data_IF_441728520889
#
_entry.id   IF_441728520889
#
_cell.length_a   1.000
_cell.length_b   1.000
_cell.length_c   1.000
_cell.angle_alpha   90.00
_cell.angle_beta   90.00
_cell.angle_gamma   90.00
#
_symmetry.space_group_name_H-M   'P 1'
#
loop_
_entity.id
_entity.type
_entity.pdbx_description
1 polymer ?
#
# COMPACT_ATOMS: atom_id res chain seq x y z
N UNK A 1 20.89 0.38 -42.07
CA UNK A 1 19.11 0.31 -42.26
C UNK A 1 18.86 -1.20 -41.88
N UNK A 2 19.12 -2.39 -41.94
CA UNK A 2 18.72 -3.60 -41.57
C UNK A 2 18.45 -3.97 -40.35
N UNK A 3 19.81 -3.61 -39.12
CA UNK A 3 19.58 -3.90 -38.20
C UNK A 3 18.19 -3.02 -37.35
N UNK A 4 17.47 -1.81 -38.00
CA UNK A 4 16.23 -0.75 -37.78
C UNK A 4 15.06 -1.84 -38.38
N UNK A 5 15.10 -2.82 -39.49
CA UNK A 5 14.14 -3.40 -39.88
C UNK A 5 13.50 -4.76 -38.88
N UNK A 6 15.14 -5.27 -38.23
CA UNK A 6 14.89 -6.13 -37.85
C UNK A 6 14.51 -6.06 -36.41
N UNK A 7 14.52 -4.77 -36.03
CA UNK A 7 13.85 -4.47 -34.53
C UNK A 7 12.60 -4.45 -34.78
N UNK A 8 12.43 -3.97 -35.56
CA UNK A 8 10.70 -3.47 -36.32
C UNK A 8 10.12 -4.86 -36.15
N UNK A 9 10.79 -6.09 -37.07
CA UNK A 9 9.89 -7.36 -37.02
C UNK A 9 9.80 -7.69 -35.91
N UNK A 10 11.01 -8.14 -35.17
CA UNK A 10 10.58 -8.54 -33.58
C UNK A 10 9.88 -8.07 -33.02
N UNK A 11 9.40 -6.27 -32.77
CA UNK A 11 8.69 -6.14 -32.05
C UNK A 11 6.95 -6.18 -32.49
N UNK A 12 6.59 -6.79 -33.70
CA UNK A 12 5.60 -6.82 -34.34
C UNK A 12 5.50 -8.34 -34.04
N UNK A 13 6.35 -9.67 -34.16
CA UNK A 13 6.77 -10.86 -33.75
C UNK A 13 6.51 -11.22 -32.54
N UNK A 14 6.36 -10.32 -31.33
CA UNK A 14 6.35 -10.51 -30.17
C UNK A 14 4.91 -10.55 -29.39
N UNK A 15 4.58 -11.48 -28.73
CA UNK A 15 3.35 -10.80 -27.58
C UNK A 15 3.21 -10.13 -27.24
N UNK A 16 1.89 -9.44 -27.56
CA UNK A 16 1.21 -8.44 -26.74
C UNK A 16 2.10 -8.10 -25.13
N UNK A 17 1.54 -9.12 -24.27
CA UNK A 17 2.03 -8.99 -23.19
C UNK A 17 3.29 -9.25 -23.09
N UNK A 18 4.20 -9.60 -23.76
CA UNK A 18 5.50 -9.36 -23.54
C UNK A 18 6.49 -8.04 -24.03
N UNK A 19 5.53 -7.17 -24.75
CA UNK A 19 6.07 -5.97 -25.07
C UNK A 19 6.02 -4.89 -24.21
N UNK A 20 5.68 -5.53 -22.93
CA UNK A 20 5.59 -4.11 -21.76
C UNK A 20 6.54 -4.28 -21.07
N UNK A 21 7.49 -4.95 -21.07
CA UNK A 21 8.77 -5.16 -20.44
C UNK A 21 10.22 -4.81 -21.76
N UNK A 22 9.83 -4.67 -22.79
CA UNK A 22 10.85 -4.40 -23.96
C UNK A 22 10.51 -2.70 -24.32
N UNK A 23 10.01 -2.38 -23.71
CA UNK A 23 10.03 -0.55 -23.52
C UNK A 23 11.34 0.31 -23.00
N UNK A 24 12.52 0.21 -23.67
CA UNK A 24 13.61 1.11 -23.70
C UNK A 24 14.66 0.95 -22.22
N UNK A 25 14.60 -0.07 -21.87
CA UNK A 25 15.52 0.38 -20.73
C UNK A 25 17.05 0.88 -21.20
N UNK A 26 17.11 1.40 -22.76
CA UNK A 26 18.11 1.70 -22.91
C UNK A 26 18.43 3.14 -22.46
N UNK A 27 17.85 3.78 -21.55
CA UNK A 27 18.14 4.99 -20.83
C UNK A 27 18.54 4.72 -19.31
N UNK A 28 18.58 3.54 -19.06
CA UNK A 28 19.29 3.24 -17.70
C UNK A 28 20.87 3.13 -17.84
N UNK A 29 21.65 4.12 -17.72
CA UNK A 29 22.95 4.51 -17.11
C UNK A 29 23.72 5.64 -17.70
N UNK A 30 23.13 6.89 -17.31
CA UNK A 30 24.11 7.96 -17.33
C UNK A 30 23.83 9.07 -16.06
N UNK A 31 23.57 8.93 -14.71
CA UNK A 31 23.20 9.63 -13.66
C UNK A 31 23.85 8.70 -12.36
N UNK A 32 24.95 7.91 -12.21
CA UNK A 32 26.15 8.05 -11.12
C UNK A 32 26.80 9.66 -11.17
N UNK A 33 25.55 10.36 -9.99
CA UNK A 33 26.31 11.68 -9.58
C UNK A 33 28.10 11.53 -9.01
N UNK A 34 28.78 12.04 -9.21
CA UNK A 34 30.14 11.78 -8.89
C UNK A 34 30.05 11.79 -7.72
N UNK A 35 30.48 10.52 -6.53
CA UNK A 35 30.16 10.70 -4.87
C UNK A 35 30.95 11.77 -4.03
N UNK A 36 31.95 12.15 -4.78
CA UNK A 36 32.68 13.47 -4.36
C UNK A 36 32.02 14.56 -4.50
N UNK A 37 31.04 14.72 -5.55
CA UNK A 37 31.09 16.07 -5.64
C UNK A 37 29.63 15.75 -4.48
N UNK A 38 28.61 15.03 -4.74
CA UNK A 38 27.86 14.81 -4.26
C UNK A 38 27.59 15.06 -2.78
N UNK A 39 28.99 14.83 -1.80
CA UNK A 39 29.36 15.06 -0.68
C UNK A 39 29.65 16.99 -0.71
N UNK A 40 30.20 17.12 -1.54
CA UNK A 40 30.70 18.48 -1.67
C UNK A 40 29.59 19.77 -1.76
N UNK A 41 28.96 19.17 -2.67
CA UNK A 41 27.09 20.13 -2.81
C UNK A 41 26.49 19.84 -1.85
N UNK A 42 25.95 18.65 -1.03
CA UNK A 42 25.24 18.26 -0.20
C UNK A 42 24.41 19.52 0.51
N UNK A 43 25.13 20.09 0.80
CA UNK A 43 24.72 21.80 1.58
C UNK A 43 23.97 22.51 0.90
N UNK A 44 24.62 22.90 -0.46
CA UNK A 44 24.20 24.22 -1.16
C UNK A 44 22.91 23.05 -1.90
N UNK A 45 22.58 21.79 -2.05
CA UNK A 45 21.47 21.14 -2.71
C UNK A 45 20.48 21.06 -1.69
N UNK A 46 20.47 20.62 -0.42
CA UNK A 46 19.94 21.22 0.79
C UNK A 46 19.29 22.43 0.51
N UNK A 47 19.70 23.39 0.82
CA UNK A 47 19.60 24.89 0.66
C UNK A 47 18.87 25.27 -0.34
N UNK A 48 19.10 25.17 -1.72
CA UNK A 48 17.72 24.84 -2.59
C UNK A 48 17.12 24.58 -2.52
N UNK A 49 16.88 23.40 -2.03
CA UNK A 49 15.69 22.35 -1.99
C UNK A 49 14.89 22.92 -0.41
N UNK A 50 15.06 23.80 0.06
CA UNK A 50 14.08 24.08 1.18
C UNK A 50 13.66 25.57 0.49
N UNK A 51 14.52 26.48 0.23
CA UNK A 51 13.96 27.45 -0.72
C UNK A 51 13.11 27.48 -1.87
N UNK A 52 13.00 26.25 -2.37
CA UNK A 52 11.84 25.95 -3.29
C UNK A 52 10.45 25.37 -2.61
N UNK A 53 10.70 24.82 -1.47
CA UNK A 53 9.60 24.47 -0.39
C UNK A 53 8.92 25.76 -0.23
N UNK A 54 9.79 26.66 0.73
CA UNK A 54 9.26 27.78 1.19
C UNK A 54 8.44 28.66 -0.21
N UNK A 55 8.76 28.16 -1.45
CA UNK A 55 8.24 29.31 -2.41
C UNK A 55 9.08 30.39 -2.62
N UNK A 56 10.34 30.68 -2.15
CA UNK A 56 11.66 31.68 -2.00
C UNK A 56 12.05 31.80 -3.15
N UNK A 57 11.79 31.33 -4.37
CA UNK A 57 12.68 31.15 -5.37
C UNK A 57 12.09 31.74 -6.71
N UNK A 58 12.08 33.06 -6.61
CA UNK A 58 11.13 33.74 -8.30
C UNK A 58 11.91 33.22 -9.64
N UNK A 59 10.47 32.84 -10.29
CA UNK A 59 10.75 31.76 -11.30
C UNK A 59 11.53 32.25 -12.56
N UNK A 60 12.73 32.72 -12.38
CA UNK A 60 13.92 32.81 -13.21
C UNK A 60 14.25 31.43 -14.38
N UNK A 61 14.62 31.62 -15.54
CA UNK A 61 14.29 30.69 -16.65
C UNK A 61 15.44 29.88 -16.16
N UNK A 62 17.06 30.36 -15.72
CA UNK A 62 18.04 29.04 -15.26
C UNK A 62 17.27 28.41 -14.42
N UNK A 63 16.45 28.37 -13.04
CA UNK A 63 15.61 28.21 -12.08
C UNK A 63 14.49 27.06 -12.66
N UNK A 64 13.80 27.22 -14.01
CA UNK A 64 12.54 26.61 -14.37
C UNK A 64 12.48 25.08 -14.52
N UNK A 65 14.09 24.92 -15.21
CA UNK A 65 14.10 23.42 -15.23
C UNK A 65 14.72 22.46 -14.13
N UNK A 66 15.15 23.53 -12.46
CA UNK A 66 15.49 22.59 -11.66
C UNK A 66 13.98 22.52 -10.79
N UNK A 67 13.50 23.49 -10.71
CA UNK A 67 11.82 23.45 -10.27
C UNK A 67 11.00 22.47 -10.94
N UNK A 68 10.79 22.32 -12.34
CA UNK A 68 10.35 20.98 -12.75
C UNK A 68 10.92 19.93 -12.34
N UNK A 69 12.43 20.11 -12.58
CA UNK A 69 12.32 18.64 -11.82
C UNK A 69 12.31 18.60 -10.33
N UNK A 70 12.22 19.12 -9.72
CA UNK A 70 11.57 19.23 -8.72
C UNK A 70 10.26 18.97 -8.04
N UNK A 71 9.64 19.12 -8.95
CA UNK A 71 8.16 19.29 -8.62
C UNK A 71 7.49 17.86 -9.56
N UNK A 72 8.08 17.45 -9.98
CA UNK A 72 8.61 16.03 -10.72
C UNK A 72 8.95 14.93 -9.70
N UNK A 73 9.89 14.86 -9.11
CA UNK A 73 10.16 14.76 -8.21
C UNK A 73 9.23 14.31 -6.66
N UNK A 74 8.74 15.91 -6.40
CA UNK A 74 7.67 15.90 -5.28
C UNK A 74 6.84 14.93 -5.66
N UNK A 75 6.28 14.87 -7.00
CA UNK A 75 5.38 14.32 -7.79
C UNK A 75 5.43 12.79 -7.54
N UNK A 76 6.41 12.13 -7.58
CA UNK A 76 6.78 10.80 -7.00
C UNK A 76 7.13 10.49 -6.18
N UNK A 77 7.15 11.13 -5.03
CA UNK A 77 7.35 11.02 -3.63
C UNK A 77 5.83 10.81 -3.31
N UNK A 78 4.65 12.04 -3.82
CA UNK A 78 3.21 11.83 -3.39
C UNK A 78 2.94 10.60 -3.90
N UNK A 79 2.70 10.55 -5.28
CA UNK A 79 2.36 9.20 -5.77
C UNK A 79 2.98 7.92 -4.57
N UNK A 80 4.03 7.73 -4.46
CA UNK A 80 4.69 6.95 -3.59
C UNK A 80 3.90 6.89 -2.15
N UNK A 81 3.93 7.78 -1.39
CA UNK A 81 3.32 8.24 -0.28
C UNK A 81 1.82 7.84 0.09
N UNK A 82 0.99 8.03 -1.23
CA UNK A 82 -0.19 7.80 -1.49
C UNK A 82 -0.89 6.27 -1.39
N UNK A 83 0.09 5.83 -2.04
CA UNK A 83 0.16 4.28 -2.50
C UNK A 83 0.15 3.32 -0.91
N UNK A 84 1.33 3.62 -0.54
CA UNK A 84 1.52 3.11 0.91
C UNK A 84 0.04 3.43 1.82
N UNK A 85 -0.25 4.73 1.94
CA UNK A 85 -1.40 5.11 2.81
C UNK A 85 -2.79 4.48 2.19
N UNK A 86 -3.09 4.20 0.75
CA UNK A 86 -4.01 3.38 0.47
C UNK A 86 -4.12 2.17 0.59
N UNK A 87 -2.82 1.53 0.65
CA UNK A 87 -2.35 0.15 1.00
C UNK A 87 -2.89 -0.34 2.65
N UNK A 88 -2.62 0.59 3.33
CA UNK A 88 -2.56 0.43 4.70
C UNK A 88 -4.04 0.56 5.21
N UNK A 89 -4.76 1.63 4.58
CA UNK A 89 -6.09 1.50 4.70
C UNK A 89 -7.01 0.34 4.48
N UNK A 90 -6.58 -0.44 3.33
CA UNK A 90 -7.12 -1.60 2.87
C UNK A 90 -6.99 -2.56 3.59
N UNK A 91 -5.37 -2.68 4.06
CA UNK A 91 -5.56 -3.91 5.17
C UNK A 91 -6.20 -3.48 6.57
N UNK A 92 -6.16 -2.16 6.74
CA UNK A 92 -6.61 -1.98 7.87
C UNK A 92 -8.13 -3.09 7.86
N UNK A 93 -8.99 -2.71 7.12
CA UNK A 93 -10.33 -2.95 6.86
C UNK A 93 -10.71 -4.27 6.48
N UNK A 94 -9.51 -5.24 6.69
CA UNK A 94 -9.57 -6.93 6.04
C UNK A 94 -8.70 -7.30 7.81
N UNK A 95 -8.36 -7.09 8.64
CA UNK A 95 -7.77 -7.38 9.64
C UNK A 95 -8.58 -8.38 10.17
N UNK A 96 -9.88 -8.11 10.48
CA UNK A 96 -10.71 -8.81 11.02
C UNK A 96 -11.15 -10.24 10.36
N UNK A 97 -11.21 -10.05 9.29
CA UNK A 97 -11.27 -11.62 8.71
C UNK A 97 -10.01 -12.68 8.78
N UNK A 98 -8.97 -12.06 8.98
CA UNK A 98 -7.89 -13.32 9.40
C UNK A 98 -8.07 -14.22 10.67
N UNK A 99 -8.90 -13.65 11.69
CA UNK A 99 -9.36 -14.20 12.91
C UNK A 99 -10.38 -14.96 12.53
N UNK A 100 -11.30 -15.13 11.65
CA UNK A 100 -12.16 -16.37 11.68
C UNK A 100 -11.22 -17.92 11.36
N UNK A 101 -10.87 -18.25 12.45
CA UNK A 101 -10.12 -19.84 11.89
C UNK A 101 -11.02 -20.74 11.68
N UNK A 102 -11.24 -21.03 10.65
CA UNK A 102 -11.98 -22.56 10.19
C UNK A 102 -12.42 -23.35 11.12
N UNK A 103 -12.96 -23.15 11.50
CA UNK A 103 -13.29 -24.72 12.74
C UNK A 103 -13.40 -25.68 11.41
N UNK A 104 -12.31 -26.26 11.74
CA UNK A 104 -11.98 -27.74 11.14
C UNK A 104 -13.03 -28.17 11.52
N UNK A 105 -13.90 -28.39 10.73
CA UNK A 105 -14.67 -29.76 10.68
C UNK A 105 -13.71 -30.98 11.13
N UNK A 106 -13.44 -31.32 12.34
CA UNK A 106 -12.85 -32.51 12.40
C UNK A 106 -13.81 -33.77 11.39
N UNK A 107 -12.85 -34.28 10.79
CA UNK A 107 -13.35 -35.21 9.73
C UNK A 107 -13.78 -36.24 11.24
N UNK A 108 -15.40 -36.38 10.74
CA UNK A 108 -15.92 -37.58 11.97
C UNK A 108 -15.73 -39.09 11.32
N UNK A 109 -14.97 -39.42 12.92
CA UNK A 109 -14.45 -41.05 11.94
C UNK A 109 -15.83 -41.44 12.26
N UNK A 110 -15.97 -42.16 11.13
CA UNK A 110 -16.82 -43.65 10.97
C UNK A 110 -17.34 -44.47 11.94
N UNK A 111 -16.82 -44.63 12.96
CA UNK A 111 -16.79 -45.26 14.26
C UNK A 111 -18.18 -44.28 14.99
N UNK A 112 -17.42 -43.20 15.09
CA UNK A 112 -18.42 -41.60 16.18
C UNK A 112 -19.71 -41.77 15.97
N UNK A 113 -20.20 -42.03 14.55
CA UNK A 113 -21.47 -41.87 14.31
C UNK A 113 -22.47 -42.72 13.55
N UNK A 114 -21.95 -44.67 14.21
CA UNK A 114 -22.43 -45.45 13.93
C UNK A 114 -24.27 -45.84 14.09
N UNK A 115 -24.54 -44.91 15.04
CA UNK A 115 -25.92 -45.05 15.98
C UNK A 115 -26.42 -43.98 14.57
N UNK A 116 -26.48 -42.85 14.23
CA UNK A 116 -26.44 -41.77 13.35
C UNK A 116 -26.95 -42.86 11.91
N UNK A 117 -25.84 -43.05 11.88
CA UNK A 117 -25.83 -44.03 10.39
C UNK A 117 -27.00 -45.26 10.51
N UNK A 118 -26.88 -46.27 11.25
CA UNK A 118 -27.88 -46.84 11.48
C UNK A 118 -29.37 -46.38 11.73
N UNK A 119 -29.54 -45.37 12.22
CA UNK A 119 -31.13 -44.76 12.40
C UNK A 119 -31.50 -44.40 10.73
N UNK A 120 -30.44 -43.54 10.10
CA UNK A 120 -30.96 -43.30 8.71
C UNK A 120 -30.79 -44.67 7.64
N UNK A 121 -30.63 -45.33 8.15
CA UNK A 121 -30.39 -46.66 7.50
C UNK A 121 -31.55 -47.79 7.22
N UNK A 122 -31.90 -47.20 8.63
CA UNK A 122 -33.59 -48.49 8.70
C UNK A 122 -34.60 -47.45 9.19
N UNK A 123 -34.72 -45.98 8.80
CA UNK A 123 -35.68 -45.00 8.76
C UNK A 123 -36.99 -45.76 7.96
N UNK A 124 -38.14 -46.14 8.19
CA UNK A 124 -39.13 -46.11 7.46
C UNK A 124 -39.57 -44.91 6.69
N UNK A 125 -39.34 -45.06 5.67
CA UNK A 125 -39.75 -44.08 4.30
C UNK A 125 -41.23 -44.27 4.49
N UNK A 126 -42.04 -42.61 4.77
CA UNK A 126 -43.00 -42.62 4.89
C UNK A 126 -43.71 -42.42 2.99
N UNK A 127 -44.27 -43.52 2.58
CA UNK A 127 -44.93 -43.35 0.90
C UNK A 127 -45.11 -41.62 0.69
N UNK A 128 -44.66 -41.22 -0.04
CA UNK A 128 -45.14 -39.57 -0.42
C UNK A 128 -46.34 -39.84 -1.06
N UNK A 129 -47.47 -39.42 -0.56
CA UNK A 129 -48.31 -38.12 -1.31
C UNK A 129 -48.06 -37.40 -2.41
N UNK A 130 -49.18 -37.25 -3.29
CA UNK A 130 -48.80 -36.09 -4.16
C UNK A 130 -48.04 -34.89 -3.40
N UNK A 131 -49.29 -33.94 -2.25
CA UNK A 131 -49.12 -33.28 -1.55
C UNK A 131 -47.93 -33.04 -1.04
N UNK A 132 -46.92 -34.08 -0.69
CA UNK A 132 -45.50 -33.47 -0.43
C UNK A 132 -44.21 -33.74 -1.44
N UNK A 133 -44.88 -33.61 -2.87
CA UNK A 133 -43.86 -33.08 -4.06
C UNK A 133 -43.78 -32.41 -4.18
N UNK A 134 -44.31 -31.47 -3.97
CA UNK A 134 -44.60 -29.64 -4.11
C UNK A 134 -44.32 -29.08 -2.72
N UNK A 135 -43.20 -29.19 -1.94
CA UNK A 135 -42.73 -28.24 -1.34
C UNK A 135 -42.59 -26.57 -1.96
N UNK A 136 -43.17 -25.99 -2.33
CA UNK A 136 -43.45 -24.29 -2.39
C UNK A 136 -41.93 -23.72 -1.45
N UNK A 137 -41.12 -23.93 -2.28
CA UNK A 137 -40.02 -23.13 -1.92
C UNK A 137 -40.22 -21.77 -1.68
N UNK A 138 -40.99 -20.69 -1.16
CA UNK A 138 -40.79 -19.48 -0.90
C UNK A 138 -38.95 -19.03 -0.91
N UNK A 139 -38.56 -19.03 -1.55
CA UNK A 139 -36.92 -18.42 -1.71
C UNK A 139 -37.08 -17.07 -1.23
N UNK A 140 -36.92 -16.78 0.10
CA UNK A 140 -36.67 -15.42 0.55
C UNK A 140 -35.48 -14.92 -0.58
N UNK A 141 -36.05 -13.57 -1.30
CA UNK A 141 -34.59 -12.86 -2.01
C UNK A 141 -33.81 -12.62 -1.12
N UNK A 142 -32.95 -13.71 -1.02
CA UNK A 142 -31.37 -13.52 -0.39
C UNK A 142 -30.95 -11.91 -1.14
N UNK A 143 -30.87 -10.60 -0.49
CA UNK A 143 -30.31 -9.89 -0.44
C UNK A 143 -28.45 -9.94 -0.85
N UNK A 144 -28.31 -9.93 -2.35
CA UNK A 144 -26.91 -10.36 -3.32
C UNK A 144 -26.25 -9.27 -2.60
N UNK A 145 -25.21 -8.69 -1.19
CA UNK A 145 -24.80 -8.00 -1.04
C UNK A 145 -23.34 -8.09 -1.72
N UNK A 146 -23.47 -7.00 -2.59
CA UNK A 146 -22.74 -6.73 -4.14
C UNK A 146 -21.50 -5.51 -3.38
N UNK A 147 -20.35 -6.00 -4.05
CA UNK A 147 -19.27 -5.38 -3.45
C UNK A 147 -19.46 -3.51 -3.40
N UNK A 148 -19.22 -2.80 -2.47
CA UNK A 148 -19.46 -1.58 -2.89
C UNK A 148 -17.78 -0.75 -2.83
N UNK A 149 -17.41 0.01 -3.79
CA UNK A 149 -16.33 0.87 -4.00
C UNK A 149 -16.43 1.88 -2.38
N UNK A 150 -15.02 1.58 -1.87
CA UNK A 150 -14.82 2.63 -1.22
C UNK A 150 -13.92 3.98 -1.19
N UNK A 151 -14.41 4.67 -1.31
CA UNK A 151 -13.08 5.98 -1.56
C UNK A 151 -12.40 5.80 -0.13
N UNK A 152 -10.50 5.42 0.14
CA UNK A 152 -9.82 5.63 1.00
C UNK A 152 -10.30 7.34 1.49
N UNK A 153 -9.41 7.55 2.97
CA UNK A 153 -9.57 8.74 3.57
C UNK A 153 -7.77 9.07 3.88
N UNK A 154 -7.36 9.29 2.57
CA UNK A 154 -5.94 9.54 3.16
C UNK A 154 -5.05 10.96 3.86
N UNK A 155 -5.95 12.17 3.89
CA UNK A 155 -5.61 13.44 4.33
C UNK A 155 -5.96 13.06 6.08
N UNK A 156 -5.58 12.18 6.47
CA UNK A 156 -5.49 11.77 8.13
C UNK A 156 -4.53 12.76 8.98
N UNK A 157 -4.56 13.49 9.87
CA UNK A 157 -3.53 13.91 10.78
C UNK A 157 -1.98 12.92 10.89
N UNK A 158 -2.42 11.52 11.23
CA UNK A 158 -1.36 10.79 11.49
C UNK A 158 -0.57 10.10 10.62
N UNK A 159 -1.07 10.10 9.10
CA UNK A 159 -0.77 9.50 7.74
C UNK A 159 0.87 10.97 7.95
N UNK A 160 0.49 12.11 7.99
CA UNK A 160 1.22 13.20 7.76
C UNK A 160 2.88 13.26 8.51
N UNK A 161 2.53 12.41 9.35
CA UNK A 161 4.12 12.81 10.58
C UNK A 161 4.79 11.03 10.33
N UNK A 162 4.08 9.98 9.06
CA UNK A 162 4.43 8.80 9.79
C UNK A 162 5.99 8.24 9.01
N UNK A 163 6.24 7.74 10.34
CA UNK A 163 7.79 7.22 10.04
C UNK A 163 8.89 8.62 10.31
N UNK A 164 8.55 9.70 10.58
CA UNK A 164 9.00 11.05 11.21
C UNK A 164 9.71 11.24 12.54
N UNK A 165 10.64 10.28 13.31
CA UNK A 165 10.91 10.63 13.92
C UNK A 165 10.79 12.76 15.06
N UNK A 166 9.75 12.25 16.19
CA UNK A 166 9.59 13.34 16.69
C UNK A 166 11.02 14.25 17.19
N UNK A 167 11.65 15.34 16.79
CA UNK A 167 12.51 15.97 17.55
C UNK A 167 12.61 16.02 18.86
N UNK A 168 13.17 15.39 19.80
CA UNK A 168 13.10 15.70 21.32
C UNK A 168 13.61 16.78 21.40
N UNK A 169 13.42 17.50 22.28
CA UNK A 169 13.37 18.93 22.96
C UNK A 169 14.54 18.80 23.52
N UNK A 170 15.52 19.29 23.22
CA UNK A 170 17.17 19.40 23.97
C UNK A 170 17.33 20.63 24.85
N UNK A 171 15.95 21.21 25.66
CA UNK A 171 15.88 22.88 25.78
C UNK A 171 15.94 22.14 27.67
N UNK A 172 15.48 21.48 27.91
CA UNK A 172 14.84 21.20 29.46
C UNK A 172 16.25 21.31 30.44
N UNK A 173 17.76 20.74 29.75
CA UNK A 173 18.77 20.77 30.90
C UNK A 173 19.69 21.91 30.87
N UNK A 174 19.77 22.80 30.24
CA UNK A 174 20.56 24.02 30.22
C UNK A 174 19.83 25.12 31.55
N UNK A 175 18.14 24.65 31.77
CA UNK A 175 18.17 25.61 32.72
C UNK A 175 18.08 25.49 34.51
N UNK A 176 18.70 23.98 34.86
CA UNK A 176 18.32 23.45 35.90
C UNK A 176 20.30 23.25 36.73
N UNK A 177 21.12 24.22 35.25
CA UNK A 177 22.39 23.98 36.37
C UNK A 177 23.15 25.79 36.72
N UNK A 178 22.23 26.40 36.29
CA UNK A 178 22.08 27.49 36.94
C UNK A 178 21.52 28.55 38.33
N UNK A 179 20.47 27.22 38.64
CA UNK A 179 20.02 27.47 40.18
C UNK A 179 20.87 27.03 40.97
N UNK A 180 21.62 25.86 40.64
CA UNK A 180 22.32 25.16 41.61
C UNK A 180 23.95 25.61 42.02
N UNK A 181 24.15 26.56 40.95
CA UNK A 181 25.49 27.54 41.14
C UNK A 181 24.95 28.38 42.56
N UNK A 182 23.87 29.12 42.98
CA UNK A 182 23.90 30.07 43.68
C UNK A 182 23.88 29.48 45.38
N UNK A 183 22.97 28.44 45.79
CA UNK A 183 23.53 27.79 46.91
C UNK A 183 24.43 27.20 47.53
N UNK A 184 25.84 27.57 47.00
CA UNK A 184 26.85 27.32 47.40
C UNK A 184 28.30 28.57 47.83
N UNK A 185 27.52 29.33 48.33
CA UNK A 185 28.08 30.65 48.90
C UNK A 185 27.53 31.23 49.65
N UNK A 186 27.27 30.24 50.49
CA UNK A 186 26.76 31.43 52.14
C UNK A 186 27.30 30.36 53.17
#
# INVERSE_FOLDING_TARGET
MDNNINKINMKFLLNKQYNVNTKDNSEKNNSSVCNNDLKFYKKRIIDISKKIINNEIENNETNSSIINSFSLFANNCIKHFKSIDINDEYQSNFKDIVKKEKKIKKFVSFEDDKNKINEILFKEEKIPTLDTFVTKIKTADEQIIIPKQTIPNIYRSENRRKNIKKKQNKISSLYNEEENQKHKKE
#
